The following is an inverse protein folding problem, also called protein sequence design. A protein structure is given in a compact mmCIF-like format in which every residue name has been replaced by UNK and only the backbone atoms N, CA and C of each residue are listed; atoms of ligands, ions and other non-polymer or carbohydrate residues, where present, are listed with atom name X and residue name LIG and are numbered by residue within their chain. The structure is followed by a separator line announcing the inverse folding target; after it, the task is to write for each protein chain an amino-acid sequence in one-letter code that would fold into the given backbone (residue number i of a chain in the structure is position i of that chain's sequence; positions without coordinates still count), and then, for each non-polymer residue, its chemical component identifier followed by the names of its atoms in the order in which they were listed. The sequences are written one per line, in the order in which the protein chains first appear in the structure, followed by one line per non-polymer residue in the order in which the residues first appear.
data_IF_694447637330
#
_entry.id   IF_694447637330
#
_cell.length_a   1.000
_cell.length_b   1.000
_cell.length_c   1.000
_cell.angle_alpha   90.00
_cell.angle_beta   90.00
_cell.angle_gamma   90.00
#
_symmetry.space_group_name_H-M   'P 1'
#
loop_
_entity.id
_entity.type
_entity.pdbx_description
1 polymer ?
2 water ?
#
# COMPACT_ATOMS: atom_id res chain seq x y z
N UNK A 15 -8.11 16.84 11.42
CA UNK A 15 -6.87 16.14 11.11
C UNK A 15 -6.19 16.78 9.90
N UNK A 16 -5.10 16.18 9.44
CA UNK A 16 -4.33 16.71 8.32
C UNK A 16 -4.87 16.22 6.98
N UNK A 17 -4.69 17.04 5.95
CA UNK A 17 -5.06 16.67 4.59
C UNK A 17 -4.32 15.39 4.18
N UNK A 18 -5.08 14.34 3.88
CA UNK A 18 -4.51 13.03 3.62
C UNK A 18 -4.80 12.54 2.20
N UNK A 19 -3.75 12.07 1.53
CA UNK A 19 -3.86 11.49 0.19
C UNK A 19 -3.51 10.01 0.26
N UNK A 20 -4.42 9.17 -0.21
CA UNK A 20 -4.19 7.74 -0.25
C UNK A 20 -3.50 7.34 -1.53
N UNK A 21 -2.36 6.66 -1.41
CA UNK A 21 -1.62 6.16 -2.56
C UNK A 21 -1.89 4.67 -2.77
N UNK A 22 -2.47 4.34 -3.92
CA UNK A 22 -2.85 2.96 -4.24
C UNK A 22 -2.23 2.48 -5.54
N UNK A 23 -2.43 1.20 -5.83
CA UNK A 23 -1.83 0.54 -6.97
C UNK A 23 -1.05 -0.67 -6.49
N UNK A 24 -0.33 -1.31 -7.41
CA UNK A 24 0.57 -2.40 -7.05
C UNK A 24 2.02 -1.95 -7.19
N UNK A 25 2.92 -2.63 -6.48
CA UNK A 25 4.32 -2.24 -6.47
C UNK A 25 4.95 -2.44 -7.85
N UNK A 26 4.43 -3.39 -8.61
CA UNK A 26 4.94 -3.65 -9.96
C UNK A 26 4.59 -2.51 -10.91
N UNK A 27 3.82 -1.54 -10.44
CA UNK A 27 3.44 -0.39 -11.25
C UNK A 27 4.24 0.87 -10.89
N UNK A 28 5.09 0.76 -9.88
CA UNK A 28 5.97 1.85 -9.48
C UNK A 28 5.47 2.66 -8.30
N UNK A 29 4.56 2.08 -7.53
CA UNK A 29 3.96 2.76 -6.39
C UNK A 29 5.01 3.21 -5.37
N UNK A 30 5.97 2.34 -5.07
CA UNK A 30 7.03 2.66 -4.11
C UNK A 30 7.90 3.81 -4.60
N UNK A 31 8.15 3.85 -5.91
CA UNK A 31 8.95 4.92 -6.50
C UNK A 31 8.22 6.25 -6.40
N UNK A 32 6.91 6.24 -6.64
CA UNK A 32 6.08 7.44 -6.51
C UNK A 32 6.10 7.94 -5.07
N UNK A 33 5.95 7.02 -4.12
CA UNK A 33 5.98 7.38 -2.71
C UNK A 33 7.29 8.07 -2.35
N UNK A 34 8.39 7.53 -2.84
CA UNK A 34 9.71 8.10 -2.56
C UNK A 34 9.82 9.50 -3.17
N UNK A 35 9.23 9.69 -4.35
CA UNK A 35 9.26 10.99 -5.01
C UNK A 35 8.48 12.04 -4.21
N UNK A 36 7.42 11.62 -3.52
CA UNK A 36 6.69 12.53 -2.65
C UNK A 36 7.53 12.88 -1.42
N UNK A 37 8.24 11.88 -0.89
CA UNK A 37 9.15 12.09 0.23
C UNK A 37 10.23 13.10 -0.15
N UNK A 38 10.69 13.03 -1.40
CA UNK A 38 11.70 13.94 -1.92
C UNK A 38 11.17 15.36 -2.02
N UNK A 39 9.86 15.52 -1.89
CA UNK A 39 9.24 16.84 -1.90
C UNK A 39 8.91 17.30 -0.47
N UNK A 40 9.35 16.53 0.51
CA UNK A 40 9.20 16.90 1.91
C UNK A 40 7.88 16.46 2.51
N UNK A 41 7.17 15.57 1.82
CA UNK A 41 5.88 15.07 2.27
C UNK A 41 6.09 13.82 3.13
N UNK A 42 5.49 13.83 4.32
CA UNK A 42 5.47 12.64 5.16
C UNK A 42 4.68 11.53 4.48
N UNK A 43 5.30 10.37 4.35
CA UNK A 43 4.64 9.21 3.77
C UNK A 43 4.47 8.14 4.84
N UNK A 44 3.22 7.79 5.11
CA UNK A 44 2.89 6.72 6.04
C UNK A 44 2.69 5.43 5.25
N UNK A 45 3.52 4.44 5.55
CA UNK A 45 3.46 3.15 4.88
C UNK A 45 2.64 2.16 5.70
N UNK A 46 1.43 1.88 5.24
CA UNK A 46 0.53 1.01 5.98
C UNK A 46 1.00 -0.44 6.00
N UNK A 47 1.68 -0.86 4.93
CA UNK A 47 2.22 -2.22 4.87
C UNK A 47 3.38 -2.39 5.86
N UNK A 48 4.25 -1.38 5.93
CA UNK A 48 5.33 -1.37 6.91
C UNK A 48 4.76 -1.45 8.33
N UNK A 49 3.71 -0.68 8.57
CA UNK A 49 3.04 -0.68 9.87
C UNK A 49 2.49 -2.07 10.17
N UNK A 50 1.91 -2.71 9.16
CA UNK A 50 1.33 -4.04 9.33
C UNK A 50 2.42 -5.05 9.69
N UNK A 51 3.59 -4.88 9.08
CA UNK A 51 4.74 -5.74 9.36
C UNK A 51 5.29 -5.51 10.76
N UNK A 52 5.46 -4.25 11.12
CA UNK A 52 5.95 -3.88 12.45
C UNK A 52 5.00 -4.38 13.54
N UNK A 53 3.70 -4.30 13.28
CA UNK A 53 2.71 -4.72 14.26
C UNK A 53 2.63 -6.25 14.39
N UNK A 54 3.15 -6.96 13.39
CA UNK A 54 3.13 -8.43 13.41
C UNK A 54 4.54 -9.00 13.46
N UNK A 55 5.47 -8.20 13.97
CA UNK A 55 6.85 -8.65 14.07
C UNK A 55 6.99 -9.65 15.21
N UNK A 56 8.12 -10.35 15.21
CA UNK A 56 8.39 -11.41 16.18
C UNK A 56 8.16 -10.96 17.62
N UNK A 57 7.36 -11.74 18.34
CA UNK A 57 7.04 -11.51 19.75
C UNK A 57 6.32 -10.19 20.03
N UNK A 58 5.49 -9.76 19.07
CA UNK A 58 4.55 -8.66 19.30
C UNK A 58 3.19 -9.25 19.69
N UNK A 59 2.29 -8.42 20.21
CA UNK A 59 0.96 -8.91 20.59
C UNK A 59 0.15 -9.53 19.44
N UNK A 60 0.06 -8.85 18.30
CA UNK A 60 -0.71 -9.37 17.18
C UNK A 60 -0.06 -10.62 16.60
N UNK A 61 1.27 -10.64 16.62
CA UNK A 61 2.05 -11.79 16.20
C UNK A 61 1.63 -13.05 16.96
N UNK A 62 1.39 -12.88 18.26
CA UNK A 62 0.99 -13.99 19.12
C UNK A 62 -0.46 -14.40 18.88
N UNK A 63 -1.31 -13.43 18.58
CA UNK A 63 -2.70 -13.72 18.23
C UNK A 63 -2.78 -14.52 16.93
N UNK A 64 -1.93 -14.18 15.97
CA UNK A 64 -1.95 -14.82 14.66
C UNK A 64 -1.52 -16.28 14.77
N UNK A 65 -0.42 -16.53 15.48
CA UNK A 65 0.09 -17.88 15.64
C UNK A 65 -0.91 -18.73 16.42
N UNK A 66 -1.56 -18.11 17.40
CA UNK A 66 -2.55 -18.79 18.21
C UNK A 66 -3.73 -19.25 17.35
N UNK A 67 -4.03 -18.47 16.31
CA UNK A 67 -5.13 -18.78 15.41
C UNK A 67 -4.71 -19.73 14.28
N UNK A 68 -3.58 -19.42 13.64
CA UNK A 68 -3.14 -20.17 12.47
C UNK A 68 -2.28 -21.38 12.81
N UNK A 69 -1.67 -21.38 13.99
CA UNK A 69 -0.84 -22.49 14.43
C UNK A 69 0.60 -22.35 13.98
N UNK A 70 1.42 -23.34 14.31
CA UNK A 70 2.86 -23.27 14.11
C UNK A 70 3.29 -23.35 12.64
N UNK A 71 2.37 -23.70 11.76
CA UNK A 71 2.71 -23.89 10.35
C UNK A 71 3.02 -22.57 9.65
N UNK A 72 2.59 -21.45 10.24
CA UNK A 72 2.86 -20.14 9.66
C UNK A 72 4.04 -19.47 10.37
N UNK A 73 4.88 -20.29 10.99
CA UNK A 73 6.09 -19.82 11.65
C UNK A 73 7.31 -20.38 10.94
N UNK A 74 8.21 -19.50 10.53
CA UNK A 74 9.44 -19.89 9.86
C UNK A 74 10.47 -20.38 10.87
N UNK A 75 11.61 -20.83 10.36
CA UNK A 75 12.75 -21.17 11.21
C UNK A 75 13.13 -19.99 12.09
N UNK A 76 13.02 -18.79 11.53
CA UNK A 76 13.29 -17.55 12.24
C UNK A 76 12.56 -17.43 13.57
N UNK A 77 11.32 -17.90 13.60
CA UNK A 77 10.36 -17.49 14.60
C UNK A 77 9.52 -16.37 14.01
N UNK A 78 9.95 -15.89 12.85
CA UNK A 78 9.24 -14.86 12.10
C UNK A 78 8.03 -15.47 11.39
N UNK A 79 7.04 -14.64 11.09
CA UNK A 79 5.84 -15.12 10.40
C UNK A 79 6.13 -15.49 8.95
N UNK A 80 5.54 -16.60 8.50
CA UNK A 80 5.57 -16.98 7.10
C UNK A 80 4.48 -16.22 6.37
N UNK A 81 4.80 -15.00 5.96
CA UNK A 81 3.81 -14.08 5.40
C UNK A 81 3.27 -14.55 4.05
N UNK A 82 4.12 -15.18 3.25
CA UNK A 82 3.70 -15.71 1.96
C UNK A 82 2.63 -16.77 2.16
N UNK A 83 2.83 -17.62 3.16
CA UNK A 83 1.88 -18.68 3.47
C UNK A 83 0.56 -18.10 3.96
N UNK A 84 0.64 -17.09 4.82
CA UNK A 84 -0.56 -16.45 5.35
C UNK A 84 -1.35 -15.77 4.23
N UNK A 85 -0.66 -15.07 3.34
CA UNK A 85 -1.32 -14.43 2.21
C UNK A 85 -2.04 -15.46 1.34
N UNK A 86 -1.39 -16.60 1.12
CA UNK A 86 -1.96 -17.67 0.31
C UNK A 86 -3.22 -18.23 0.97
N UNK A 87 -3.19 -18.36 2.29
CA UNK A 87 -4.33 -18.89 3.04
C UNK A 87 -5.54 -17.97 2.95
N UNK A 88 -5.35 -16.68 3.21
CA UNK A 88 -6.49 -15.77 3.29
C UNK A 88 -7.06 -15.46 1.91
N UNK A 89 -6.23 -15.60 0.87
CA UNK A 89 -6.70 -15.39 -0.49
C UNK A 89 -7.81 -16.39 -0.83
N UNK A 90 -7.62 -17.64 -0.41
CA UNK A 90 -8.54 -18.73 -0.76
C UNK A 90 -9.58 -18.98 0.34
N UNK A 91 -9.35 -18.42 1.52
CA UNK A 91 -10.22 -18.65 2.67
C UNK A 91 -10.76 -17.34 3.23
N UNK A 92 -12.02 -17.04 2.91
CA UNK A 92 -12.64 -15.77 3.27
C UNK A 92 -12.83 -15.62 4.78
N UNK A 93 -13.10 -16.73 5.46
CA UNK A 93 -13.26 -16.70 6.92
C UNK A 93 -11.97 -16.30 7.62
N UNK A 94 -10.85 -16.85 7.16
CA UNK A 94 -9.55 -16.51 7.72
C UNK A 94 -9.17 -15.09 7.34
N UNK A 95 -9.54 -14.68 6.13
CA UNK A 95 -9.25 -13.33 5.66
C UNK A 95 -9.98 -12.29 6.51
N UNK A 96 -11.23 -12.56 6.85
CA UNK A 96 -12.01 -11.64 7.67
C UNK A 96 -11.50 -11.63 9.11
N UNK A 97 -11.08 -12.80 9.60
CA UNK A 97 -10.51 -12.88 10.94
C UNK A 97 -9.25 -12.03 11.05
N UNK A 98 -8.37 -12.13 10.06
CA UNK A 98 -7.11 -11.41 10.11
C UNK A 98 -7.32 -9.91 9.93
N UNK A 99 -8.27 -9.55 9.06
CA UNK A 99 -8.62 -8.15 8.85
C UNK A 99 -9.22 -7.56 10.12
N UNK A 100 -10.04 -8.34 10.82
CA UNK A 100 -10.64 -7.89 12.06
C UNK A 100 -9.59 -7.68 13.15
N UNK A 101 -8.50 -8.45 13.09
CA UNK A 101 -7.43 -8.32 14.07
C UNK A 101 -6.61 -7.06 13.83
N UNK A 102 -6.20 -6.86 12.58
CA UNK A 102 -5.17 -5.88 12.27
C UNK A 102 -5.70 -4.50 11.89
N UNK A 103 -6.88 -4.42 11.28
CA UNK A 103 -7.40 -3.13 10.83
C UNK A 103 -7.48 -2.10 11.96
N UNK A 104 -8.07 -2.48 13.11
CA UNK A 104 -8.16 -1.53 14.22
C UNK A 104 -6.80 -1.03 14.70
N UNK A 105 -5.83 -1.94 14.83
CA UNK A 105 -4.52 -1.55 15.34
C UNK A 105 -3.73 -0.78 14.29
N UNK A 106 -3.85 -1.17 13.02
CA UNK A 106 -3.17 -0.45 11.94
C UNK A 106 -3.68 0.98 11.88
N UNK A 107 -5.00 1.12 11.94
CA UNK A 107 -5.64 2.42 11.84
C UNK A 107 -5.22 3.36 12.97
N UNK A 108 -5.08 2.82 14.17
CA UNK A 108 -4.66 3.62 15.31
C UNK A 108 -3.21 4.09 15.13
N UNK A 109 -2.38 3.23 14.53
CA UNK A 109 -0.99 3.58 14.30
C UNK A 109 -0.88 4.68 13.24
N UNK A 110 -1.72 4.60 12.21
CA UNK A 110 -1.75 5.64 11.18
C UNK A 110 -2.19 6.96 11.80
N UNK A 111 -3.27 6.92 12.58
CA UNK A 111 -3.79 8.11 13.22
C UNK A 111 -2.75 8.78 14.11
N UNK A 112 -1.94 7.98 14.79
CA UNK A 112 -0.85 8.51 15.61
C UNK A 112 0.14 9.30 14.76
N UNK A 113 0.46 8.78 13.58
CA UNK A 113 1.40 9.43 12.68
C UNK A 113 0.83 10.72 12.10
N UNK A 114 -0.48 10.72 11.88
CA UNK A 114 -1.16 11.90 11.34
C UNK A 114 -1.16 13.05 12.34
N UNK A 115 -1.26 12.73 13.63
CA UNK A 115 -1.26 13.75 14.68
C UNK A 115 0.06 14.52 14.68
N UNK A 116 1.15 13.82 14.42
CA UNK A 116 2.48 14.42 14.48
C UNK A 116 3.03 14.71 13.08
N UNK A 117 2.14 14.74 12.10
CA UNK A 117 2.53 15.05 10.72
C UNK A 117 3.07 16.47 10.62
N UNK A 118 4.26 16.61 10.04
CA UNK A 118 4.93 17.89 9.96
C UNK A 118 4.83 18.53 8.57
N UNK A 119 4.32 17.78 7.60
CA UNK A 119 4.22 18.26 6.22
C UNK A 119 2.84 18.88 5.94
N UNK A 120 2.74 19.72 4.90
CA UNK A 120 1.49 20.41 4.55
C UNK A 120 0.31 19.47 4.31
N UNK A 121 0.61 18.29 3.78
CA UNK A 121 -0.38 17.21 3.68
C UNK A 121 0.37 15.91 3.87
N UNK A 122 -0.38 14.83 4.05
CA UNK A 122 0.22 13.53 4.31
C UNK A 122 -0.17 12.53 3.22
N UNK A 123 0.80 11.71 2.83
CA UNK A 123 0.56 10.62 1.89
C UNK A 123 0.50 9.30 2.65
N UNK A 124 -0.55 8.53 2.40
CA UNK A 124 -0.72 7.24 3.06
C UNK A 124 -0.71 6.13 2.02
N UNK A 125 0.39 5.38 1.96
CA UNK A 125 0.49 4.28 1.02
C UNK A 125 -0.33 3.10 1.52
N UNK A 126 -1.43 2.84 0.83
CA UNK A 126 -2.29 1.71 1.14
C UNK A 126 -1.80 0.49 0.35
N UNK A 127 -1.69 -0.67 1.02
CA UNK A 127 -1.21 -1.87 0.32
C UNK A 127 -2.19 -2.33 -0.75
N UNK A 128 -1.80 -3.32 -1.54
CA UNK A 128 -2.46 -3.57 -2.81
C UNK A 128 -3.92 -3.99 -2.62
N UNK A 129 -4.23 -4.58 -1.47
CA UNK A 129 -5.61 -4.95 -1.15
C UNK A 129 -6.33 -3.75 -0.52
N UNK A 130 -6.73 -2.80 -1.36
CA UNK A 130 -7.33 -1.56 -0.87
C UNK A 130 -8.74 -1.80 -0.32
N UNK A 131 -8.97 -1.29 0.89
CA UNK A 131 -10.26 -1.36 1.57
C UNK A 131 -10.71 0.04 1.97
N UNK A 132 -11.33 0.75 1.03
CA UNK A 132 -11.62 2.18 1.19
C UNK A 132 -12.46 2.49 2.43
N UNK A 133 -13.34 1.57 2.80
CA UNK A 133 -14.19 1.73 3.98
C UNK A 133 -13.38 1.95 5.25
N UNK A 134 -12.23 1.28 5.35
CA UNK A 134 -11.39 1.38 6.54
C UNK A 134 -10.50 2.62 6.51
N UNK A 135 -10.64 3.43 5.47
CA UNK A 135 -9.88 4.67 5.35
C UNK A 135 -10.80 5.84 4.98
N UNK A 136 -11.72 6.19 5.88
CA UNK A 136 -12.70 7.26 5.66
C UNK A 136 -12.09 8.66 5.67
N UNK A 137 -10.89 8.75 6.23
CA UNK A 137 -10.28 10.04 6.56
C UNK A 137 -9.43 10.60 5.41
N UNK A 138 -9.56 10.01 4.22
CA UNK A 138 -8.80 10.47 3.06
C UNK A 138 -9.54 11.57 2.32
N UNK A 139 -8.81 12.63 1.97
CA UNK A 139 -9.35 13.68 1.12
C UNK A 139 -9.24 13.30 -0.35
N UNK A 140 -8.15 12.62 -0.70
CA UNK A 140 -7.88 12.22 -2.08
C UNK A 140 -7.36 10.79 -2.15
N UNK A 141 -7.63 10.13 -3.27
CA UNK A 141 -7.04 8.83 -3.57
C UNK A 141 -6.24 8.96 -4.86
N UNK A 142 -4.95 8.62 -4.79
CA UNK A 142 -4.09 8.55 -5.97
C UNK A 142 -3.80 7.10 -6.33
N UNK A 143 -4.08 6.75 -7.57
CA UNK A 143 -3.85 5.39 -8.06
C UNK A 143 -2.74 5.40 -9.11
N UNK A 144 -1.71 4.59 -8.88
CA UNK A 144 -0.61 4.46 -9.83
C UNK A 144 -0.79 3.20 -10.67
N UNK A 145 -0.71 3.36 -11.99
CA UNK A 145 -0.80 2.23 -12.90
C UNK A 145 0.33 2.27 -13.92
N UNK A 146 0.66 1.10 -14.47
CA UNK A 146 1.69 1.00 -15.50
C UNK A 146 1.25 0.01 -16.56
N UNK A 147 1.84 0.10 -17.76
CA UNK A 147 1.53 -0.86 -18.82
C UNK A 147 1.86 -2.28 -18.39
N UNK A 148 1.13 -3.26 -18.92
CA UNK A 148 1.31 -4.65 -18.52
C UNK A 148 2.75 -5.14 -18.68
N UNK A 149 3.38 -4.78 -19.79
CA UNK A 149 4.73 -5.27 -20.07
C UNK A 149 5.73 -4.78 -19.03
N UNK A 150 5.58 -3.52 -18.61
CA UNK A 150 6.46 -2.96 -17.59
C UNK A 150 6.27 -3.69 -16.27
N UNK A 151 5.02 -3.96 -15.92
CA UNK A 151 4.70 -4.68 -14.69
C UNK A 151 5.38 -6.04 -14.66
N UNK A 152 5.20 -6.80 -15.74
CA UNK A 152 5.83 -8.10 -15.87
C UNK A 152 7.34 -7.97 -15.69
N UNK A 153 7.95 -7.05 -16.42
CA UNK A 153 9.39 -6.83 -16.32
C UNK A 153 9.81 -6.58 -14.87
N UNK A 154 9.09 -5.69 -14.18
CA UNK A 154 9.40 -5.37 -12.80
C UNK A 154 9.25 -6.58 -11.87
N UNK A 155 8.17 -7.33 -12.03
CA UNK A 155 7.95 -8.53 -11.21
C UNK A 155 9.06 -9.54 -11.46
N UNK A 156 9.46 -9.67 -12.73
CA UNK A 156 10.49 -10.63 -13.10
C UNK A 156 11.79 -10.32 -12.36
N UNK A 157 12.18 -9.05 -12.33
CA UNK A 157 13.46 -8.68 -11.74
C UNK A 157 13.41 -8.80 -10.22
N UNK A 158 12.25 -8.48 -9.65
CA UNK A 158 12.10 -8.44 -8.20
C UNK A 158 11.99 -9.84 -7.59
N UNK A 159 11.44 -10.78 -8.35
CA UNK A 159 11.24 -12.15 -7.86
C UNK A 159 11.99 -13.18 -8.70
N UNK A 160 12.76 -12.71 -9.68
CA UNK A 160 13.57 -13.57 -10.55
C UNK A 160 12.77 -14.72 -11.15
N UNK A 161 11.45 -14.58 -11.20
CA UNK A 161 10.60 -15.61 -11.76
C UNK A 161 10.54 -15.48 -13.28
N UNK A 162 9.66 -16.25 -13.91
CA UNK A 162 9.50 -16.20 -15.36
C UNK A 162 8.39 -15.22 -15.71
N UNK A 163 8.34 -14.80 -16.97
CA UNK A 163 7.33 -13.86 -17.41
C UNK A 163 5.93 -14.44 -17.25
N UNK A 164 5.81 -15.74 -17.52
CA UNK A 164 4.52 -16.42 -17.43
C UNK A 164 4.04 -16.46 -15.98
N UNK A 165 4.97 -16.71 -15.06
CA UNK A 165 4.65 -16.72 -13.64
C UNK A 165 4.25 -15.32 -13.18
N UNK A 166 4.97 -14.32 -13.67
CA UNK A 166 4.66 -12.93 -13.37
C UNK A 166 3.25 -12.60 -13.82
N UNK A 167 2.88 -13.10 -14.99
CA UNK A 167 1.55 -12.85 -15.54
C UNK A 167 0.48 -13.51 -14.69
N UNK A 168 0.78 -14.69 -14.15
CA UNK A 168 -0.15 -15.39 -13.28
C UNK A 168 -0.29 -14.65 -11.95
N UNK A 169 0.82 -14.11 -11.46
CA UNK A 169 0.83 -13.33 -10.23
C UNK A 169 -0.07 -12.11 -10.39
N UNK A 170 -0.04 -11.52 -11.58
CA UNK A 170 -0.87 -10.35 -11.87
C UNK A 170 -2.33 -10.75 -12.04
N UNK A 171 -2.55 -11.97 -12.49
CA UNK A 171 -3.89 -12.46 -12.80
C UNK A 171 -4.78 -12.53 -11.56
N UNK A 172 -4.16 -12.67 -10.40
CA UNK A 172 -4.90 -12.82 -9.15
C UNK A 172 -5.11 -11.48 -8.45
N UNK A 173 -4.69 -10.39 -9.09
CA UNK A 173 -4.82 -9.07 -8.50
C UNK A 173 -6.15 -8.43 -8.89
N UNK A 174 -6.72 -7.60 -8.01
CA UNK A 174 -8.02 -6.97 -8.25
C UNK A 174 -8.07 -6.18 -9.55
N UNK A 175 -9.14 -6.36 -10.31
CA UNK A 175 -9.33 -5.64 -11.56
C UNK A 175 -9.40 -4.14 -11.29
N UNK A 176 -8.78 -3.34 -12.15
CA UNK A 176 -8.58 -1.93 -11.86
C UNK A 176 -9.83 -1.08 -12.10
N UNK A 177 -10.88 -1.68 -12.64
CA UNK A 177 -12.13 -0.96 -12.91
C UNK A 177 -12.62 -0.20 -11.68
N UNK A 178 -12.77 -0.90 -10.56
CA UNK A 178 -13.28 -0.29 -9.34
C UNK A 178 -12.28 0.72 -8.80
N UNK A 179 -11.02 0.33 -8.76
CA UNK A 179 -9.94 1.21 -8.31
C UNK A 179 -9.88 2.47 -9.16
N UNK A 180 -10.05 2.31 -10.47
CA UNK A 180 -9.98 3.43 -11.40
C UNK A 180 -11.13 4.41 -11.20
N UNK A 181 -12.31 3.87 -10.91
CA UNK A 181 -13.47 4.70 -10.62
C UNK A 181 -13.34 5.36 -9.25
N UNK A 182 -12.72 4.65 -8.32
CA UNK A 182 -12.62 5.11 -6.93
C UNK A 182 -11.39 5.99 -6.69
N UNK A 183 -10.70 6.38 -7.76
CA UNK A 183 -9.52 7.22 -7.65
C UNK A 183 -9.82 8.64 -8.12
N UNK A 184 -9.32 9.62 -7.38
CA UNK A 184 -9.48 11.02 -7.78
C UNK A 184 -8.45 11.37 -8.85
N UNK A 185 -7.30 10.71 -8.79
CA UNK A 185 -6.25 10.91 -9.78
C UNK A 185 -5.58 9.58 -10.12
N UNK A 186 -5.21 9.44 -11.39
CA UNK A 186 -4.54 8.24 -11.86
C UNK A 186 -3.22 8.63 -12.51
N UNK A 187 -2.13 8.13 -11.95
CA UNK A 187 -0.81 8.38 -12.49
C UNK A 187 -0.44 7.21 -13.41
N UNK A 188 -0.42 7.47 -14.71
CA UNK A 188 -0.05 6.46 -15.68
C UNK A 188 1.47 6.47 -15.83
N UNK A 189 2.11 5.50 -15.19
CA UNK A 189 3.56 5.38 -15.25
C UNK A 189 3.96 4.59 -16.49
N UNK A 190 4.08 5.29 -17.62
CA UNK A 190 4.32 4.65 -18.91
C UNK A 190 5.54 5.23 -19.61
N UNK A 191 6.38 5.93 -18.85
CA UNK A 191 7.58 6.55 -19.39
C UNK A 191 8.77 6.23 -18.49
N UNK A 192 9.70 7.17 -18.37
CA UNK A 192 10.86 6.99 -17.51
C UNK A 192 10.66 7.65 -16.16
N UNK A 193 11.75 7.76 -15.40
CA UNK A 193 11.69 8.25 -14.04
C UNK A 193 11.60 9.78 -13.97
N UNK A 194 12.19 10.46 -14.94
CA UNK A 194 12.13 11.91 -15.00
C UNK A 194 10.69 12.38 -15.18
N UNK A 195 9.96 11.72 -16.08
CA UNK A 195 8.57 12.07 -16.34
C UNK A 195 7.70 11.67 -15.16
N UNK A 196 8.04 10.54 -14.53
CA UNK A 196 7.30 10.09 -13.36
C UNK A 196 7.45 11.11 -12.23
N UNK A 197 8.68 11.58 -12.04
CA UNK A 197 8.95 12.60 -11.03
C UNK A 197 8.22 13.89 -11.38
N UNK A 198 8.18 14.22 -12.67
CA UNK A 198 7.50 15.43 -13.13
C UNK A 198 6.01 15.38 -12.83
N UNK A 199 5.42 14.21 -13.00
CA UNK A 199 4.00 14.03 -12.72
C UNK A 199 3.70 14.12 -11.23
N UNK A 200 4.57 13.55 -10.40
CA UNK A 200 4.40 13.63 -8.95
C UNK A 200 4.45 15.09 -8.52
N UNK A 201 5.39 15.84 -9.09
CA UNK A 201 5.54 17.25 -8.78
C UNK A 201 4.27 18.04 -9.09
N UNK A 202 3.59 17.68 -10.18
CA UNK A 202 2.35 18.35 -10.55
C UNK A 202 1.21 18.00 -9.59
N UNK A 203 1.14 16.73 -9.21
CA UNK A 203 0.18 16.29 -8.21
C UNK A 203 0.44 16.97 -6.87
N UNK A 204 1.72 17.13 -6.55
CA UNK A 204 2.14 17.79 -5.33
C UNK A 204 1.59 19.21 -5.27
N UNK A 205 1.79 19.97 -6.35
CA UNK A 205 1.24 21.32 -6.45
C UNK A 205 -0.28 21.34 -6.33
N UNK A 206 -0.93 20.30 -6.84
CA UNK A 206 -2.38 20.20 -6.79
C UNK A 206 -2.87 20.00 -5.35
N UNK A 207 -2.26 19.06 -4.64
CA UNK A 207 -2.64 18.78 -3.26
C UNK A 207 -2.38 19.97 -2.34
N UNK A 208 -1.28 20.68 -2.58
CA UNK A 208 -0.98 21.90 -1.83
C UNK A 208 -2.07 22.94 -2.07
N UNK A 209 -2.52 23.06 -3.31
CA UNK A 209 -3.52 24.07 -3.65
C UNK A 209 -4.85 23.73 -3.00
N UNK A 210 -5.24 22.46 -3.06
CA UNK A 210 -6.52 22.03 -2.51
C UNK A 210 -6.50 22.06 -0.99
N UNK A 211 -5.38 21.67 -0.39
CA UNK A 211 -5.25 21.69 1.06
C UNK A 211 -5.32 23.12 1.59
N UNK A 212 -4.88 24.08 0.78
CA UNK A 212 -4.85 25.47 1.19
C UNK A 212 -6.25 26.08 1.29
N UNK A 213 -7.14 25.71 0.38
CA UNK A 213 -8.43 26.39 0.25
C UNK A 213 -9.62 25.59 0.76
N UNK A 214 -9.38 24.38 1.26
CA UNK A 214 -10.46 23.55 1.77
C UNK A 214 -10.31 23.35 3.27
N UNK A 215 -11.42 23.55 3.97
CA UNK A 215 -11.52 23.22 5.38
C UNK A 215 -12.73 22.31 5.58
#
# INVERSE_FOLDING_TARGET
MGHHHHHHMKEPTQMVYSVGLTGNIASGKSTVAEFFSELGINVIYADKIAKELTSKNTPCYQDIISHFGSSVVLNNGELDRKRIRDIIFSNSNERLWLESLLHPVIRKKIEEQLIVCTSPYCLIEIPLLFNKHHYPYLQKVLLVIAPLESQLDRIVKRDHCTKKQALAILATQPNLEQRLEAADDVLINESGLSELKAKVNKLHQKYLREAKIKQ
#
